data_IF_792629048114
#
_entry.id   IF_792629048114
#
_cell.length_a   1.000
_cell.length_b   1.000
_cell.length_c   1.000
_cell.angle_alpha   90.00
_cell.angle_beta   90.00
_cell.angle_gamma   90.00
#
_symmetry.space_group_name_H-M   'P 1'
#
loop_
_entity.id
_entity.type
_entity.pdbx_description
1 polymer ?
#
# COMPACT_ATOMS: atom_id res chain seq x y z
N UNK A 1 -6.84 34.69 -1.16
CA UNK A 1 -6.84 33.83 -2.69
C UNK A 1 -5.95 32.38 -2.01
N UNK A 2 -7.44 31.90 -2.40
CA UNK A 2 -7.14 30.19 -1.62
C UNK A 2 -6.63 29.84 -2.83
N UNK A 3 -5.33 29.80 -3.22
CA UNK A 3 -4.60 28.22 -3.65
C UNK A 3 -5.22 27.33 -3.77
N UNK A 4 -5.46 26.81 -4.13
CA UNK A 4 -6.30 25.18 -5.04
C UNK A 4 -5.06 24.59 -5.04
N UNK A 5 -4.48 23.84 -3.77
CA UNK A 5 -3.97 22.31 -3.43
C UNK A 5 -4.19 21.52 -4.63
N UNK A 6 -3.14 21.14 -4.97
CA UNK A 6 -3.45 20.02 -5.76
C UNK A 6 -4.06 18.82 -5.09
N UNK A 7 -4.75 18.02 -5.54
CA UNK A 7 -5.13 16.64 -4.92
C UNK A 7 -3.95 16.01 -3.98
N UNK A 8 -4.21 15.16 -3.06
CA UNK A 8 -3.33 14.50 -2.10
C UNK A 8 -3.39 13.07 -3.29
N UNK A 9 -1.95 12.53 -3.77
CA UNK A 9 -1.54 11.10 -4.23
C UNK A 9 -1.73 10.00 -3.23
N UNK A 10 -2.39 9.07 -3.72
CA UNK A 10 -2.11 7.91 -2.20
C UNK A 10 -2.08 6.51 -3.38
N UNK A 11 -0.83 6.03 -3.23
CA UNK A 11 -0.50 5.12 -4.03
C UNK A 11 -1.59 3.74 -3.25
N UNK A 12 -2.32 2.94 -4.21
CA UNK A 12 -2.45 1.88 -3.11
C UNK A 12 -1.73 0.81 -3.92
N UNK A 13 -1.27 0.26 -3.22
CA UNK A 13 -0.36 -0.68 -3.56
C UNK A 13 -0.60 -2.36 -3.51
N UNK A 14 -1.16 -3.24 -4.11
CA UNK A 14 -1.35 -4.21 -4.24
C UNK A 14 -0.47 -5.50 -4.25
N UNK A 15 -0.05 -5.76 -3.40
CA UNK A 15 1.39 -6.97 -3.07
C UNK A 15 1.34 -8.16 -3.57
N UNK A 16 0.26 -8.91 -3.46
CA UNK A 16 0.12 -9.99 -4.42
C UNK A 16 0.61 -10.35 -5.77
N UNK A 17 0.60 -11.26 -6.23
CA UNK A 17 1.11 -11.43 -7.34
C UNK A 17 1.04 -12.81 -8.21
N UNK A 18 -0.24 -13.40 -7.29
CA UNK A 18 -0.91 -14.76 -7.47
C UNK A 18 -1.64 -14.34 -8.69
N UNK A 19 -2.27 -15.70 -9.81
CA UNK A 19 -2.73 -15.36 -10.75
C UNK A 19 -4.04 -16.30 -10.41
N UNK A 20 -4.05 -17.02 -9.51
CA UNK A 20 -5.37 -17.74 -9.49
C UNK A 20 -5.66 -17.93 -7.93
N UNK A 21 -6.72 -17.94 -7.50
CA UNK A 21 -7.28 -17.71 -6.70
C UNK A 21 -7.00 -16.68 -5.16
N UNK A 22 -6.62 -15.56 -6.18
CA UNK A 22 -5.91 -14.11 -4.81
C UNK A 22 -7.37 -13.33 -4.81
N UNK A 23 -6.62 -13.36 -2.90
CA UNK A 23 -7.89 -13.11 -2.33
C UNK A 23 -7.99 -11.56 -2.44
N UNK A 24 -6.98 -10.89 -3.32
CA UNK A 24 -6.53 -9.37 -3.60
C UNK A 24 -7.32 -8.80 -4.33
N UNK A 25 -7.95 -9.50 -5.73
CA UNK A 25 -9.07 -9.35 -6.45
C UNK A 25 -10.42 -9.53 -5.77
N UNK A 26 -10.86 -9.86 -4.35
CA UNK A 26 -11.93 -9.32 -3.63
C UNK A 26 -12.01 -8.30 -2.98
N UNK A 27 -10.42 -8.04 -2.42
CA UNK A 27 -10.36 -6.70 -1.33
C UNK A 27 -10.34 -5.86 -2.18
N UNK A 28 -9.71 -5.52 -3.23
CA UNK A 28 -9.20 -4.93 -4.27
C UNK A 28 -10.57 -3.66 -4.11
N UNK A 29 -11.55 -4.25 -4.74
CA UNK A 29 -12.66 -3.06 -5.57
C UNK A 29 -13.63 -2.11 -3.94
N UNK A 30 -13.39 -3.40 -2.97
CA UNK A 30 -14.03 -2.90 -2.04
C UNK A 30 -13.44 -1.94 -1.44
N UNK A 31 -11.96 -1.51 -1.58
CA UNK A 31 -11.04 -0.66 -1.15
C UNK A 31 -10.75 0.58 -1.87
N UNK A 32 -11.40 0.15 -2.92
CA UNK A 32 -11.55 1.70 -4.41
C UNK A 32 -13.08 1.72 -4.01
N UNK A 33 -14.10 1.20 -3.58
CA UNK A 33 -15.20 2.17 -3.38
C UNK A 33 -15.15 2.75 -2.03
N UNK A 34 -14.28 2.41 -1.22
CA UNK A 34 -13.97 3.46 0.08
C UNK A 34 -13.33 4.46 0.12
N UNK A 35 -12.33 4.44 -0.99
CA UNK A 35 -11.43 5.53 -1.21
C UNK A 35 -11.95 6.65 -2.38
N UNK A 36 -12.92 6.00 -2.77
CA UNK A 36 -13.61 6.49 -4.41
C UNK A 36 -13.81 8.62 -3.68
N UNK A 37 -14.99 8.37 -3.25
CA UNK A 37 -15.86 9.61 -2.55
C UNK A 37 -14.95 10.17 -1.98
N UNK A 38 -13.34 10.36 -1.38
CA UNK A 38 -13.13 11.53 -0.38
C UNK A 38 -11.89 12.64 -1.33
N UNK A 39 -12.96 13.93 -0.73
CA UNK A 39 -12.67 14.54 -1.11
C UNK A 39 -11.00 15.65 -1.16
N UNK A 40 -10.73 15.54 -2.66
CA UNK A 40 -9.11 16.32 -2.24
C UNK A 40 -8.32 15.01 -3.04
N UNK A 41 -8.75 14.13 -3.24
CA UNK A 41 -7.80 13.07 -3.01
C UNK A 41 -7.72 12.01 -4.14
N UNK A 42 -6.42 12.05 -5.11
CA UNK A 42 -6.62 10.95 -6.55
C UNK A 42 -6.35 9.83 -5.77
N UNK A 43 -6.35 8.03 -6.22
CA UNK A 43 -5.99 7.25 -5.58
C UNK A 43 -5.09 6.54 -7.25
N UNK A 44 -4.05 6.40 -7.12
CA UNK A 44 -3.25 5.63 -8.03
C UNK A 44 -3.47 4.01 -7.40
N UNK A 45 -4.14 3.00 -8.53
CA UNK A 45 -3.84 1.30 -8.03
C UNK A 45 -2.38 1.18 -8.56
N UNK A 46 -1.70 0.33 -8.20
CA UNK A 46 -0.42 -0.01 -8.37
C UNK A 46 -0.30 -1.62 -7.97
N UNK A 47 -1.10 -2.80 -9.04
CA UNK A 47 -0.89 -4.12 -9.09
C UNK A 47 0.77 -4.88 -9.11
N UNK A 48 1.17 -5.24 -8.21
CA UNK A 48 3.12 -5.76 -8.36
C UNK A 48 2.72 -7.10 -9.72
N UNK A 49 1.21 -7.31 -9.62
CA UNK A 49 1.25 -8.58 -10.51
C UNK A 49 1.53 -7.92 -11.87
N UNK A 50 1.02 -6.79 -12.08
CA UNK A 50 0.75 -6.39 -13.83
C UNK A 50 2.24 -5.47 -13.90
N UNK A 51 3.13 -4.89 -12.82
CA UNK A 51 4.35 -4.51 -12.93
C UNK A 51 5.49 -5.42 -12.62
N UNK A 52 5.82 -6.42 -12.94
CA UNK A 52 7.07 -7.25 -12.20
C UNK A 52 8.37 -6.27 -12.83
N UNK A 53 9.22 -6.61 -11.39
CA UNK A 53 10.90 -6.34 -11.46
C UNK A 53 11.43 -7.76 -11.42
N UNK A 54 12.71 -7.65 -12.53
CA UNK A 54 13.55 -8.51 -11.51
C UNK A 54 13.50 -8.61 -10.23
N UNK A 55 14.16 -9.52 -9.86
CA UNK A 55 15.45 -9.57 -8.47
C UNK A 55 16.30 -8.64 -8.48
N UNK A 56 16.06 -7.87 -6.78
CA UNK A 56 17.07 -6.80 -7.12
C UNK A 56 18.49 -7.26 -7.06
N UNK A 57 19.04 -6.54 -8.37
CA UNK A 57 20.89 -6.76 -8.23
C UNK A 57 21.41 -5.95 -8.81
N UNK A 58 20.77 -4.50 -8.34
CA UNK A 58 21.79 -3.52 -8.60
C UNK A 58 22.97 -2.69 -8.10
N UNK A 59 24.29 -2.67 -9.04
CA UNK A 59 25.41 -2.47 -7.87
C UNK A 59 25.15 -1.64 -7.10
N UNK A 60 24.49 -0.41 -7.08
CA UNK A 60 24.51 0.78 -5.65
C UNK A 60 23.04 0.38 -5.02
N UNK A 61 23.15 0.92 -4.05
CA UNK A 61 22.16 0.44 -3.21
C UNK A 61 20.95 1.86 -3.52
N UNK A 62 19.30 1.96 -3.75
CA UNK A 62 18.52 2.83 -3.85
C UNK A 62 19.22 4.13 -2.87
N UNK A 63 19.37 4.03 -1.87
CA UNK A 63 19.49 5.33 -1.44
C UNK A 63 20.80 6.10 -1.56
N UNK A 64 21.57 5.53 -2.62
CA UNK A 64 22.60 6.06 -3.37
C UNK A 64 22.48 6.40 -4.77
N UNK A 65 21.30 5.67 -5.37
CA UNK A 65 21.21 5.27 -6.92
C UNK A 65 20.37 7.08 -7.09
N UNK A 66 20.03 7.29 -6.14
CA UNK A 66 18.85 8.48 -6.01
C UNK A 66 17.92 8.53 -7.63
N UNK A 67 16.96 8.04 -7.77
CA UNK A 67 16.02 8.17 -8.84
C UNK A 67 16.84 7.91 -10.20
N UNK A 68 17.82 6.95 -10.14
CA UNK A 68 18.61 6.63 -11.59
C UNK A 68 18.00 5.03 -11.53
N UNK A 69 17.20 5.01 -12.53
CA UNK A 69 16.45 3.68 -13.15
C UNK A 69 16.86 3.16 -14.12
N UNK A 70 16.87 1.46 -14.43
CA UNK A 70 17.74 1.06 -15.44
C UNK A 70 16.76 0.34 -16.58
N UNK A 71 15.86 0.01 -15.78
CA UNK A 71 14.64 -0.41 -16.95
C UNK A 71 13.96 1.11 -16.94
N UNK A 72 12.71 0.57 -18.22
CA UNK A 72 11.35 1.68 -18.50
C UNK A 72 10.54 1.37 -17.46
N UNK A 73 10.24 0.33 -16.73
CA UNK A 73 9.91 -0.50 -15.84
C UNK A 73 9.59 -0.30 -14.46
N UNK A 74 11.04 0.15 -14.00
CA UNK A 74 11.74 0.33 -12.74
C UNK A 74 11.33 1.97 -12.82
N UNK A 75 11.36 2.67 -13.75
CA UNK A 75 11.38 3.96 -14.22
C UNK A 75 9.63 4.22 -13.97
N UNK A 76 8.73 4.08 -14.79
CA UNK A 76 7.47 3.83 -14.46
C UNK A 76 6.90 3.89 -13.19
N UNK A 77 7.64 2.68 -12.03
CA UNK A 77 7.17 2.56 -10.74
C UNK A 77 7.55 3.77 -9.86
N UNK A 78 8.84 3.80 -10.42
CA UNK A 78 9.72 4.83 -9.71
C UNK A 78 8.94 6.43 -9.51
N UNK A 79 8.38 6.69 -10.73
CA UNK A 79 7.61 7.84 -11.15
C UNK A 79 6.47 7.94 -10.52
N UNK A 80 6.01 6.92 -10.34
CA UNK A 80 4.44 6.82 -9.61
C UNK A 80 4.44 6.79 -8.09
N UNK A 81 5.63 6.17 -7.77
CA UNK A 81 5.87 6.02 -6.00
C UNK A 81 5.90 7.70 -6.08
N UNK A 82 7.14 8.36 -6.50
CA UNK A 82 7.54 9.32 -6.52
C UNK A 82 6.48 10.94 -6.57
N UNK A 83 5.45 10.36 -6.92
CA UNK A 83 3.94 11.65 -7.43
C UNK A 83 3.36 11.16 -6.29
N UNK A 84 3.83 10.30 -5.69
CA UNK A 84 2.10 9.85 -4.65
C UNK A 84 2.96 10.70 -3.18
N UNK A 85 1.48 11.05 -2.75
CA UNK A 85 1.88 11.44 -1.12
C UNK A 85 2.02 10.98 0.17
N UNK A 86 1.39 9.49 0.12
CA UNK A 86 1.43 8.33 1.24
C UNK A 86 1.06 6.91 0.09
N UNK A 87 1.76 5.85 1.04
CA UNK A 87 0.87 4.41 0.00
C UNK A 87 0.30 4.13 1.28
N UNK A 88 -0.79 3.35 0.98
CA UNK A 88 -1.92 2.15 1.30
C UNK A 88 -1.34 1.02 0.76
N UNK A 89 -0.86 0.23 1.21
CA UNK A 89 -0.18 -1.36 1.14
C UNK A 89 -1.48 -2.33 1.38
N UNK A 90 -2.27 -3.07 0.49
CA UNK A 90 -2.93 -4.63 0.48
C UNK A 90 -2.17 -5.63 0.45
N UNK A 91 -2.00 -6.22 1.09
CA UNK A 91 -0.60 -7.30 1.90
C UNK A 91 -1.38 -8.31 2.37
N UNK A 92 -0.52 -9.51 1.28
CA UNK A 92 -0.78 -11.08 2.15
C UNK A 92 0.35 -11.62 3.17
N UNK A 93 -0.17 -12.48 3.93
CA UNK A 93 1.24 -12.96 5.19
C UNK A 93 0.58 -14.55 4.14
N UNK A 94 2.57 -14.96 4.35
CA UNK A 94 3.06 -16.07 3.62
C UNK A 94 4.15 -15.95 4.67
N UNK A 95 3.80 -17.59 5.14
CA UNK A 95 5.36 -18.17 5.79
C UNK A 95 5.79 -17.00 7.27
N UNK A 96 4.87 -16.23 7.70
CA UNK A 96 4.97 -15.23 9.00
C UNK A 96 5.52 -13.52 8.19
N UNK A 97 5.86 -13.39 6.82
CA UNK A 97 6.44 -12.64 6.41
C UNK A 97 5.19 -12.03 5.59
N UNK A 98 5.85 -10.59 4.91
CA UNK A 98 5.25 -10.39 3.48
C UNK A 98 5.19 -11.02 2.37
N UNK A 99 4.99 -10.73 0.95
CA UNK A 99 5.62 -11.59 -0.05
C UNK A 99 6.46 -11.17 -0.49
N UNK A 100 7.27 -11.65 -1.03
CA UNK A 100 8.57 -11.19 -2.01
C UNK A 100 8.73 -10.44 -2.86
N UNK A 101 7.52 -10.27 -4.20
CA UNK A 101 7.42 -9.72 -4.90
C UNK A 101 7.03 -8.07 -4.11
N UNK A 102 6.83 -7.69 -2.86
CA UNK A 102 6.71 -6.59 -2.47
C UNK A 102 7.89 -6.25 -1.65
N UNK A 103 8.47 -6.96 -1.07
CA UNK A 103 9.91 -7.06 -0.58
C UNK A 103 10.89 -6.60 -2.07
N UNK A 104 10.93 -7.30 -3.16
CA UNK A 104 11.62 -6.44 -3.85
C UNK A 104 11.29 -5.10 -4.46
N UNK A 105 10.20 -5.01 -4.95
CA UNK A 105 9.82 -3.42 -4.92
C UNK A 105 10.46 -2.66 -4.34
N UNK A 106 9.82 -2.76 -2.82
CA UNK A 106 10.53 -1.89 -1.85
C UNK A 106 12.17 -1.85 -1.74
N UNK A 107 12.79 -2.83 -2.17
CA UNK A 107 14.17 -2.81 -2.20
C UNK A 107 14.86 -2.28 -3.50
N UNK A 108 13.95 -1.78 -4.70
CA UNK A 108 14.63 -1.05 -5.64
C UNK A 108 14.32 0.42 -5.61
N UNK A 109 13.47 1.10 -4.94
CA UNK A 109 13.26 2.67 -4.41
C UNK A 109 14.07 2.67 -2.88
N UNK A 110 14.06 4.33 -3.10
CA UNK A 110 14.32 4.59 -1.72
C UNK A 110 13.69 6.25 -1.50
N UNK A 111 14.11 6.74 -2.41
CA UNK A 111 14.38 8.60 -2.47
C UNK A 111 12.73 8.75 -2.88
N UNK A 112 12.44 8.07 -3.42
CA UNK A 112 10.66 7.71 -3.83
C UNK A 112 9.93 8.23 -2.53
N UNK A 113 10.28 7.53 -1.48
CA UNK A 113 9.69 6.76 -0.25
C UNK A 113 9.97 7.66 0.90
N UNK A 114 10.83 8.68 0.86
CA UNK A 114 11.90 9.34 2.05
C UNK A 114 10.50 10.20 2.04
N UNK A 115 9.72 10.79 3.85
CA UNK A 115 9.50 11.57 4.38
C UNK A 115 7.84 11.12 3.95
N UNK A 116 7.47 10.18 3.68
CA UNK A 116 5.83 9.29 3.08
C UNK A 116 5.02 8.81 4.00
N UNK A 117 4.00 8.37 4.50
CA UNK A 117 3.26 7.83 5.25
C UNK A 117 2.62 6.79 4.62
N UNK A 118 3.14 5.83 5.36
CA UNK A 118 2.69 3.83 4.80
C UNK A 118 1.13 3.66 5.89
N UNK A 119 0.11 3.54 5.41
CA UNK A 119 -0.82 2.44 5.87
C UNK A 119 -1.45 0.92 5.45
N UNK A 120 -1.50 0.23 6.08
CA UNK A 120 -1.93 -1.44 5.47
C UNK A 120 -3.15 -1.89 6.12
N UNK A 121 -2.96 -2.28 4.99
CA UNK A 121 -4.15 -4.01 4.80
C UNK A 121 -3.71 -4.84 4.72
N UNK A 122 -4.00 -6.19 6.15
CA UNK A 122 -3.38 -7.19 5.45
C UNK A 122 -4.52 -8.74 5.63
N UNK A 123 -3.93 -9.33 5.06
CA UNK A 123 -4.86 -10.49 4.89
C UNK A 123 -4.29 -11.74 5.21
N UNK A 124 -4.56 -12.66 5.69
CA UNK A 124 -4.20 -13.82 6.16
C UNK A 124 -4.87 -14.90 7.34
N UNK A 125 -4.12 -15.74 7.63
CA UNK A 125 -4.60 -16.57 8.57
C UNK A 125 -4.94 -15.60 9.93
N UNK A 126 -4.26 -14.88 10.40
CA UNK A 126 -4.09 -13.74 11.49
C UNK A 126 -4.25 -12.87 11.00
N UNK A 127 -4.96 -12.21 9.83
CA UNK A 127 -5.08 -11.06 9.06
C UNK A 127 -3.96 -10.38 8.98
N UNK A 128 -2.87 -10.93 8.42
CA UNK A 128 -1.40 -10.46 7.97
C UNK A 128 -0.53 -9.64 8.80
N UNK A 129 -0.75 -10.35 9.88
CA UNK A 129 -0.38 -8.97 11.62
C UNK A 129 0.98 -8.78 11.13
N UNK A 130 1.92 -10.64 11.06
CA UNK A 130 2.94 -10.78 11.49
C UNK A 130 4.06 -9.76 10.23
N UNK A 131 3.35 -10.35 8.76
CA UNK A 131 3.61 -9.31 8.14
C UNK A 131 3.63 -7.53 8.06
N UNK A 132 2.69 -7.08 8.36
CA UNK A 132 2.29 -5.93 9.12
C UNK A 132 3.90 -5.38 9.72
N UNK A 133 4.25 -6.48 10.83
CA UNK A 133 4.93 -5.92 12.14
C UNK A 133 6.29 -5.94 11.13
N UNK A 134 6.39 -6.92 10.30
CA UNK A 134 8.10 -6.70 9.41
C UNK A 134 8.06 -5.65 8.90
N UNK A 135 6.77 -4.98 7.88
CA UNK A 135 6.72 -3.88 7.32
C UNK A 135 7.12 -2.50 7.76
N UNK A 136 6.46 -2.60 8.99
CA UNK A 136 6.91 -1.36 9.88
C UNK A 136 8.44 -0.60 10.48
N UNK A 137 9.28 -1.84 10.15
CA UNK A 137 10.72 -1.93 10.17
C UNK A 137 10.72 -1.44 9.47
N UNK A 138 10.41 -2.04 7.92
CA UNK A 138 11.29 -2.06 6.84
C UNK A 138 11.05 -0.65 6.30
N UNK A 139 9.61 -0.12 6.67
CA UNK A 139 9.49 1.46 5.89
C UNK A 139 10.19 2.47 6.89
N UNK A 140 10.22 2.48 8.53
CA UNK A 140 10.84 2.69 8.94
C UNK A 140 12.55 3.24 8.34
N UNK A 141 13.05 1.75 7.81
CA UNK A 141 14.64 1.86 6.91
C UNK A 141 14.40 3.00 6.21
N UNK A 142 13.15 3.04 5.15
CA UNK A 142 13.06 3.52 4.34
C UNK A 142 12.54 5.37 4.47
N UNK A 143 12.82 5.77 5.89
CA UNK A 143 12.60 7.05 6.28
C UNK A 143 11.37 7.55 6.33
N UNK A 144 10.41 6.16 5.91
CA UNK A 144 8.61 6.46 5.89
C UNK A 144 7.72 6.81 7.32
N UNK A 145 7.14 7.02 7.49
CA UNK A 145 6.40 7.11 9.30
C UNK A 145 5.05 5.77 8.79
N UNK A 146 5.34 5.23 10.05
CA UNK A 146 4.08 4.01 9.68
C UNK A 146 2.48 4.11 10.26
N UNK A 147 1.69 4.24 10.07
CA UNK A 147 0.39 5.14 10.18
C UNK A 147 -0.06 3.77 11.64
N UNK A 148 -0.13 4.04 13.15
CA UNK A 148 -0.93 3.39 13.65
C UNK A 148 -2.06 1.71 13.37
N UNK A 149 -2.89 2.58 12.71
CA UNK A 149 -4.14 1.78 12.71
C UNK A 149 -4.07 0.90 11.62
N UNK A 150 -4.23 -0.15 11.51
CA UNK A 150 -4.63 -1.61 10.07
C UNK A 150 -5.95 -1.74 10.08
N UNK A 151 -6.15 -2.79 8.94
CA UNK A 151 -7.26 -3.71 8.74
C UNK A 151 -6.91 -4.89 8.93
N UNK A 152 -7.26 -5.62 9.46
CA UNK A 152 -6.71 -7.39 9.32
C UNK A 152 -7.88 -8.16 9.01
N UNK A 153 -7.92 -8.53 7.89
CA UNK A 153 -8.91 -9.25 7.14
C UNK A 153 -8.71 -10.55 7.68
N UNK A 154 -9.24 -11.55 8.51
CA UNK A 154 -8.94 -12.71 9.29
C UNK A 154 -8.88 -14.12 7.99
N UNK A 155 -8.78 -15.33 8.36
CA UNK A 155 -8.59 -16.35 7.62
C UNK A 155 -10.13 -16.69 7.49
N UNK A 156 -10.82 -16.28 8.71
CA UNK A 156 -12.74 -17.23 8.20
C UNK A 156 -12.90 -16.04 7.54
N UNK A 157 -12.85 -15.09 7.70
CA UNK A 157 -13.44 -14.17 6.96
C UNK A 157 -13.24 -14.14 5.80
N UNK A 158 -11.66 -14.57 5.37
CA UNK A 158 -11.78 -14.77 3.91
C UNK A 158 -11.97 -15.65 3.29
N UNK A 159 -12.56 -17.08 4.29
CA UNK A 159 -13.14 -18.09 3.38
C UNK A 159 -14.63 -17.71 3.20
N UNK A 160 -15.49 -16.98 4.18
CA UNK A 160 -16.34 -16.77 4.03
C UNK A 160 -16.87 -15.87 2.90
N UNK A 161 -16.06 -14.48 2.85
CA UNK A 161 -16.34 -13.74 1.37
C UNK A 161 -15.86 -14.55 0.04
N UNK A 162 -15.25 -15.30 0.05
CA UNK A 162 -14.72 -16.87 -1.05
C UNK A 162 -15.77 -17.52 -1.51
N UNK A 163 -16.55 -17.95 -0.60
CA UNK A 163 -17.49 -19.41 -0.75
C UNK A 163 -18.73 -18.66 -0.70
N UNK A 164 -19.60 -17.65 0.19
CA UNK A 164 -20.60 -17.24 0.52
C UNK A 164 -20.95 -16.16 -0.42
N UNK A 165 -20.43 -15.12 -0.72
CA UNK A 165 -20.51 -13.52 -1.52
C UNK A 165 -21.92 -13.40 -0.65
N UNK A 166 -21.80 -12.19 -1.52
CA UNK A 166 -23.64 -11.49 -1.12
C UNK A 166 -23.49 -11.02 0.55
N UNK A 167 -24.68 -11.04 1.31
CA UNK A 167 -25.17 -10.02 2.16
C UNK A 167 -23.74 -10.69 3.18
N UNK A 168 -23.47 -12.11 3.31
CA UNK A 168 -22.50 -12.24 4.60
C UNK A 168 -20.90 -11.39 4.12
N UNK A 169 -20.61 -11.47 3.06
CA UNK A 169 -19.17 -10.80 2.43
C UNK A 169 -18.95 -9.30 2.89
N UNK A 170 -20.80 -8.93 2.46
CA UNK A 170 -21.04 -7.42 2.60
C UNK A 170 -20.78 -6.96 4.33
N UNK A 171 -21.45 -8.07 5.11
CA UNK A 171 -21.43 -7.95 6.62
C UNK A 171 -19.83 -7.58 6.92
N UNK A 172 -19.05 -8.48 6.32
CA UNK A 172 -17.29 -8.66 7.13
C UNK A 172 -17.09 -7.30 6.24
N UNK A 173 -16.81 -7.12 5.35
CA UNK A 173 -16.75 -5.84 4.56
C UNK A 173 -17.02 -4.51 5.66
N UNK A 174 -18.66 -4.41 5.77
CA UNK A 174 -19.30 -3.21 6.66
C UNK A 174 -18.49 -2.91 7.90
N UNK A 175 -18.37 -4.37 8.74
CA UNK A 175 -17.55 -4.64 10.01
C UNK A 175 -16.03 -3.72 9.65
N UNK A 176 -14.89 -3.67 8.85
CA UNK A 176 -13.71 -3.30 8.56
C UNK A 176 -14.23 -1.74 8.53
N UNK A 177 -15.21 -1.14 7.53
CA UNK A 177 -15.21 0.23 7.85
C UNK A 177 -14.89 1.19 8.60
N UNK A 178 -15.24 1.07 9.60
CA UNK A 178 -14.97 2.15 10.80
C UNK A 178 -13.12 2.39 10.92
N UNK A 179 -12.52 0.83 11.11
CA UNK A 179 -11.03 0.92 10.98
C UNK A 179 -10.40 1.34 10.00
N UNK A 180 -10.87 1.33 8.90
CA UNK A 180 -10.90 1.49 7.47
C UNK A 180 -10.47 3.09 7.70
N UNK A 181 -12.09 3.69 7.70
CA UNK A 181 -12.12 5.34 7.77
C UNK A 181 -10.57 6.01 9.16
N UNK A 182 -10.82 5.25 9.64
CA UNK A 182 -9.82 6.19 11.16
C UNK A 182 -8.21 6.13 10.35
N UNK A 183 -7.87 4.54 10.06
CA UNK A 183 -6.69 4.52 9.37
C UNK A 183 -6.10 5.41 8.08
N UNK A 184 -7.41 6.01 6.82
CA UNK A 184 -7.36 6.67 5.95
C UNK A 184 -7.19 7.58 6.67
N UNK A 185 -7.83 8.38 7.24
CA UNK A 185 -7.90 9.81 7.70
C UNK A 185 -6.51 10.05 8.37
N UNK A 186 -6.24 9.31 9.16
CA UNK A 186 -5.04 9.20 9.91
C UNK A 186 -3.50 9.39 8.90
N UNK A 187 -3.60 8.11 7.45
CA UNK A 187 -2.90 8.24 6.33
C UNK A 187 -3.13 9.95 5.56
N UNK A 188 -4.68 10.22 5.36
CA UNK A 188 -4.46 11.81 5.21
C UNK A 188 -3.87 12.58 5.78
N UNK A 189 -3.96 12.98 7.24
CA UNK A 189 -3.33 13.82 7.88
C UNK A 189 -1.75 13.64 7.83
N UNK A 190 -1.20 12.67 7.88
CA UNK A 190 0.42 13.09 7.31
C UNK A 190 0.71 12.84 6.05
N UNK A 191 -0.03 12.48 5.16
CA UNK A 191 0.58 12.92 3.75
C UNK A 191 0.30 14.54 3.66
N UNK A 192 -0.49 15.26 4.08
CA UNK A 192 -0.59 16.81 3.64
C UNK A 192 0.32 17.43 5.37
N UNK A 193 0.69 16.86 6.27
CA UNK A 193 2.02 17.30 7.44
C UNK A 193 3.45 17.14 6.48
N UNK A 194 3.53 16.12 5.96
CA UNK A 194 4.95 15.52 5.21
C UNK A 194 5.13 15.97 4.02
N UNK A 195 4.16 16.37 3.39
CA UNK A 195 4.09 17.09 1.71
C UNK A 195 4.80 18.48 1.95
N UNK A 196 3.62 19.20 3.14
CA UNK A 196 4.33 20.32 3.24
C UNK A 196 5.42 20.55 3.57
N UNK A 197 6.26 19.27 4.56
CA UNK A 197 7.96 19.65 4.84
C UNK A 197 8.67 19.29 3.85
N UNK A 198 8.03 18.22 2.62
CA UNK A 198 9.23 17.96 1.20
C UNK A 198 8.93 19.29 0.57
N UNK A 199 7.95 20.09 0.42
CA UNK A 199 7.64 21.06 -0.72
C UNK A 199 8.38 23.01 0.20
N UNK A 200 9.16 22.88 1.57
CA UNK A 200 9.36 23.59 1.72
C UNK A 200 10.95 23.97 1.81
#
# INVERSE_FOLDING_TARGET
>A
MSTSERPLRIALLVASTRTQGRFADLALPWLQQQLRDLDGVEVDVIDLRDHPLPAYDLLAPPARAFRQYETAEQRELGERFDAADGLLVLTNEFNHGYPASLKNVLDHFFAEFVHKPAAFVGYGNVGGARAIEQLRLVVAELDMVSVRETVHVLGEEMRTIRTTGGTAADAIWRSHQPKLHAMVENLLWWSRVLRAGREA
#
